data_IF_250777113903
#
_entry.id   IF_250777113903
#
_cell.length_a   1.000
_cell.length_b   1.000
_cell.length_c   1.000
_cell.angle_alpha   90.00
_cell.angle_beta   90.00
_cell.angle_gamma   90.00
#
_symmetry.space_group_name_H-M   'P 1'
#
loop_
_entity.id
_entity.type
_entity.pdbx_description
1 polymer ?
#
# COMPACT_ATOMS: atom_id res chain seq x y z
N UNK A 1 13.79 -11.59 15.65
CA UNK A 1 14.03 -11.65 14.19
C UNK A 1 15.14 -11.34 14.07
N UNK A 2 15.75 -11.81 12.30
CA UNK A 2 16.93 -11.29 12.00
C UNK A 2 16.91 -9.76 11.70
N UNK A 3 17.73 -9.37 11.85
CA UNK A 3 18.26 -7.75 11.45
C UNK A 3 18.57 -7.91 9.60
N UNK A 4 17.12 -7.58 9.20
CA UNK A 4 17.61 -7.43 7.79
C UNK A 4 17.99 -6.19 7.96
N UNK A 5 19.36 -6.11 6.75
CA UNK A 5 19.51 -4.48 6.24
C UNK A 5 18.98 -4.36 5.06
N UNK A 6 18.62 -3.06 4.69
CA UNK A 6 17.85 -2.75 3.72
C UNK A 6 18.80 -2.46 2.39
N UNK A 7 19.17 -2.70 0.98
CA UNK A 7 19.86 -2.12 0.34
C UNK A 7 19.41 -1.81 -1.01
N UNK A 8 20.13 -0.69 -1.36
CA UNK A 8 19.19 -0.23 -2.56
C UNK A 8 18.34 -0.54 -3.43
N UNK A 9 18.80 -2.06 -3.55
CA UNK A 9 17.72 -2.53 -4.63
C UNK A 9 16.82 -3.31 -4.06
N UNK A 10 16.47 -3.08 -2.74
CA UNK A 10 15.14 -3.00 -1.83
C UNK A 10 14.10 -1.94 -2.21
N UNK A 11 15.04 -0.72 -2.07
CA UNK A 11 14.34 0.79 -2.09
C UNK A 11 14.29 0.61 -3.78
N UNK A 12 14.75 -0.15 -4.66
CA UNK A 12 14.34 0.19 -6.20
C UNK A 12 12.94 -1.20 -6.19
N UNK A 13 13.50 -2.15 -5.85
CA UNK A 13 12.18 -3.60 -5.84
C UNK A 13 10.55 -2.37 -5.18
N UNK A 14 10.65 -1.65 -3.88
CA UNK A 14 9.23 -1.16 -3.84
C UNK A 14 9.24 0.08 -4.65
N UNK A 15 10.10 0.63 -5.11
CA UNK A 15 9.82 1.87 -5.90
C UNK A 15 8.77 1.24 -7.09
N UNK A 16 9.35 0.33 -7.94
CA UNK A 16 8.86 -0.19 -9.00
C UNK A 16 7.27 -1.25 -8.35
N UNK A 17 7.22 -1.73 -7.53
CA UNK A 17 5.85 -2.25 -7.04
C UNK A 17 5.09 -0.84 -7.16
N UNK A 18 5.42 0.23 -6.28
CA UNK A 18 3.96 1.07 -5.85
C UNK A 18 4.33 1.96 -7.35
N UNK A 19 5.03 1.43 -8.35
CA UNK A 19 4.74 2.78 -9.67
C UNK A 19 5.27 4.09 -9.29
N UNK A 20 6.26 4.36 -8.38
CA UNK A 20 7.22 5.49 -8.14
C UNK A 20 8.46 5.57 -9.10
N UNK A 21 8.77 6.79 -9.58
CA UNK A 21 10.04 6.99 -10.21
C UNK A 21 10.75 7.56 -9.27
N UNK A 22 12.05 7.58 -8.45
CA UNK A 22 12.90 7.81 -7.79
C UNK A 22 14.22 8.33 -8.32
N UNK A 23 14.78 9.80 -8.10
CA UNK A 23 16.00 9.86 -8.40
C UNK A 23 17.52 8.81 -7.39
N UNK A 24 18.39 9.32 -7.62
CA UNK A 24 19.43 8.39 -7.15
C UNK A 24 19.28 9.04 -5.28
N UNK A 25 19.59 10.63 -5.80
CA UNK A 25 19.48 11.68 -4.41
C UNK A 25 18.28 10.67 -3.53
N UNK A 26 17.48 10.49 -4.14
CA UNK A 26 15.89 9.98 -3.19
C UNK A 26 16.16 8.56 -2.71
N UNK A 27 16.86 7.44 -3.35
CA UNK A 27 16.65 6.41 -3.48
C UNK A 27 17.60 6.25 -2.05
N UNK A 28 19.26 6.86 -1.73
CA UNK A 28 19.92 7.18 -0.86
C UNK A 28 18.82 7.52 0.28
N UNK A 29 18.36 8.63 0.54
CA UNK A 29 17.31 9.43 1.49
C UNK A 29 16.17 8.13 2.10
N UNK A 30 15.63 7.79 1.05
CA UNK A 30 14.76 6.75 1.63
C UNK A 30 15.40 5.37 2.26
N UNK A 31 16.69 4.66 1.55
CA UNK A 31 17.11 4.29 2.40
C UNK A 31 17.85 3.85 3.84
N UNK A 32 17.71 5.51 4.32
CA UNK A 32 17.77 6.02 5.75
C UNK A 32 17.13 5.78 6.28
N UNK A 33 15.94 6.35 5.88
CA UNK A 33 14.82 7.02 6.88
C UNK A 33 13.55 5.47 6.68
N UNK A 34 13.56 4.64 5.90
CA UNK A 34 13.19 3.73 6.04
C UNK A 34 13.78 2.86 6.69
N UNK A 35 15.13 2.08 6.48
CA UNK A 35 15.70 1.90 7.50
C UNK A 35 15.26 2.76 9.01
N UNK A 36 15.32 3.69 9.32
CA UNK A 36 15.08 4.10 10.85
C UNK A 36 13.39 3.67 10.91
N UNK A 37 12.39 3.81 10.37
CA UNK A 37 11.23 3.12 10.50
C UNK A 37 10.92 1.69 10.98
N UNK A 38 11.32 1.11 9.70
CA UNK A 38 11.25 -0.27 10.06
C UNK A 38 11.99 -0.57 11.35
N UNK A 39 12.94 0.10 11.72
CA UNK A 39 13.61 -0.15 13.28
C UNK A 39 12.20 0.25 14.56
N UNK A 40 11.98 1.58 14.25
CA UNK A 40 10.86 1.72 15.05
C UNK A 40 9.74 0.97 15.65
N UNK A 41 9.27 0.57 14.01
CA UNK A 41 7.71 -0.46 14.17
C UNK A 41 8.17 -1.77 15.00
N UNK A 42 9.47 -2.14 14.75
CA UNK A 42 9.72 -3.01 15.76
C UNK A 42 9.38 -3.22 17.07
N UNK A 43 9.47 -2.42 18.17
CA UNK A 43 8.74 -2.04 19.14
C UNK A 43 7.19 -2.76 19.44
N UNK A 44 6.49 -3.53 18.26
CA UNK A 44 5.42 -4.00 18.01
C UNK A 44 5.72 -5.50 18.81
N UNK A 45 7.25 -6.10 18.35
CA UNK A 45 7.40 -7.30 18.68
C UNK A 45 7.58 -7.77 19.85
N UNK A 46 7.54 -6.82 21.23
CA UNK A 46 7.52 -6.75 22.16
C UNK A 46 6.60 -7.12 23.00
N UNK A 47 5.07 -6.95 22.23
CA UNK A 47 3.52 -7.67 22.68
C UNK A 47 3.41 -8.98 21.87
N UNK A 48 3.08 -9.83 22.93
CA UNK A 48 2.16 -11.14 23.03
C UNK A 48 1.33 -11.43 21.85
N UNK A 49 0.87 -11.49 20.87
CA UNK A 49 -0.16 -11.74 20.00
C UNK A 49 -0.91 -12.83 19.57
N UNK A 50 -0.43 -14.21 20.04
CA UNK A 50 -0.33 -15.13 19.72
C UNK A 50 -1.54 -15.61 19.83
N UNK A 51 -2.95 -15.41 20.72
CA UNK A 51 -3.83 -15.70 21.16
C UNK A 51 -4.74 -14.64 21.00
N UNK A 52 -4.59 -13.45 20.02
CA UNK A 52 -5.64 -12.85 19.19
C UNK A 52 -5.62 -13.00 18.20
N UNK A 53 -6.90 -12.79 18.02
CA UNK A 53 -7.27 -12.16 16.01
C UNK A 53 -6.57 -11.00 15.48
N UNK A 54 -6.66 -10.79 14.20
CA UNK A 54 -6.19 -9.19 13.56
C UNK A 54 -7.56 -8.47 13.19
N UNK A 55 -7.62 -7.51 14.16
CA UNK A 55 -8.25 -6.30 13.18
C UNK A 55 -8.57 -5.88 12.34
N UNK A 56 -9.27 -5.79 11.11
CA UNK A 56 -9.23 -5.10 10.14
C UNK A 56 -10.41 -3.69 10.18
N UNK A 57 -11.82 -4.43 10.73
CA UNK A 57 -12.67 -3.57 10.95
C UNK A 57 -12.46 -2.85 12.28
N UNK A 58 -12.75 -1.25 12.99
CA UNK A 58 -13.26 -1.21 14.04
C UNK A 58 -14.43 -1.29 14.28
N UNK A 59 -15.46 -0.95 13.10
CA UNK A 59 -17.03 -1.36 13.30
C UNK A 59 -17.71 -2.51 13.12
N UNK A 60 -18.79 -3.36 13.79
CA UNK A 60 -19.28 -4.22 12.97
C UNK A 60 -19.90 -3.84 11.96
N UNK A 61 -19.35 -3.59 11.12
CA UNK A 61 -20.27 -3.44 9.41
C UNK A 61 -20.39 -5.02 8.44
N UNK A 62 -21.56 -5.42 8.30
CA UNK A 62 -22.05 -6.34 7.80
C UNK A 62 -21.83 -6.49 5.89
N UNK A 63 -21.94 -7.36 5.10
CA UNK A 63 -22.01 -7.01 3.81
C UNK A 63 -22.83 -5.83 3.55
N UNK A 64 -22.73 -5.30 2.83
CA UNK A 64 -23.15 -4.36 1.83
C UNK A 64 -23.47 -5.01 0.25
N UNK A 65 -24.38 -5.06 -0.06
CA UNK A 65 -24.82 -5.09 -1.24
C UNK A 65 -25.72 -4.13 -2.18
N UNK A 66 -25.45 -4.44 -3.71
CA UNK A 66 -25.89 -3.37 -4.33
C UNK A 66 -26.75 -4.21 -5.11
N UNK A 67 -28.28 -3.44 -5.15
CA UNK A 67 -29.31 -4.35 -5.81
C UNK A 67 -28.86 -4.56 -7.66
N UNK A 68 -29.51 -5.22 -8.22
CA UNK A 68 -29.44 -5.99 -9.74
C UNK A 68 -30.65 -4.45 -10.03
N UNK A 69 -30.57 -3.67 -10.69
CA UNK A 69 -30.85 -2.53 -11.55
C UNK A 69 -31.16 -1.71 -11.03
N UNK A 70 -30.41 -1.01 -10.03
CA UNK A 70 -29.55 0.01 -9.35
C UNK A 70 -28.90 0.93 -10.27
N UNK A 71 -29.15 2.06 -10.03
CA UNK A 71 -28.05 2.58 -10.96
C UNK A 71 -26.96 3.54 -10.03
N UNK A 72 -25.89 2.88 -10.35
CA UNK A 72 -24.94 3.97 -8.78
C UNK A 72 -24.38 4.96 -9.81
N UNK A 73 -25.22 6.08 -8.98
CA UNK A 73 -25.18 7.70 -9.11
C UNK A 73 -23.48 7.98 -9.28
N UNK A 74 -22.39 7.54 -8.42
CA UNK A 74 -21.23 7.82 -7.92
C UNK A 74 -20.18 7.45 -9.71
N UNK A 75 -20.94 6.32 -10.22
CA UNK A 75 -20.18 5.91 -11.01
C UNK A 75 -19.67 7.14 -12.28
N UNK A 76 -18.84 7.33 -13.55
CA UNK A 76 -18.93 7.69 -14.41
C UNK A 76 -19.94 7.48 -15.16
N UNK A 77 -20.26 8.84 -15.88
CA UNK A 77 -21.06 8.61 -17.27
C UNK A 77 -21.22 8.37 -18.33
N UNK A 78 -21.71 7.62 -18.94
CA UNK A 78 -21.51 7.00 -20.58
C UNK A 78 -20.69 7.83 -21.30
N UNK A 79 -20.79 9.56 -21.17
CA UNK A 79 -19.79 10.57 -21.84
C UNK A 79 -18.78 10.57 -21.56
N UNK A 80 -18.49 10.03 -20.58
CA UNK A 80 -16.64 9.90 -19.62
C UNK A 80 -16.11 8.82 -19.75
N UNK A 81 -16.26 8.23 -21.13
CA UNK A 81 -16.30 6.93 -21.10
C UNK A 81 -15.09 6.22 -21.73
N UNK A 82 -13.67 7.07 -21.81
CA UNK A 82 -12.22 6.71 -21.97
C UNK A 82 -11.40 7.71 -21.42
N UNK A 83 -10.60 7.53 -21.11
CA UNK A 83 -9.28 7.86 -20.30
C UNK A 83 -8.49 7.99 -21.49
N UNK A 84 -8.10 9.50 -21.93
CA UNK A 84 -6.65 9.04 -23.20
C UNK A 84 -5.29 9.21 -22.20
N UNK A 85 -5.43 7.58 -22.40
CA UNK A 85 -3.88 7.43 -21.64
C UNK A 85 -3.09 7.39 -22.79
N UNK A 86 -1.76 6.87 -22.74
CA UNK A 86 -0.17 6.12 -23.80
C UNK A 86 -0.78 4.81 -23.49
N UNK A 87 -0.66 4.23 -24.93
CA UNK A 87 -0.81 3.33 -25.58
C UNK A 87 -0.35 2.21 -24.76
N UNK A 88 -0.75 0.92 -23.76
CA UNK A 88 0.44 -0.01 -22.91
C UNK A 88 0.53 -1.34 -24.74
N UNK A 89 1.61 -1.64 -24.55
CA UNK A 89 2.12 -2.42 -25.59
C UNK A 89 2.30 -4.03 -25.03
#
# INVERSE_FOLDING_TARGET
MKKKVLTKEDILHLAKLSNLKLSDEEIEKYLKQLEETVEYVKNLDELKTDKVSPTSQTTNLTDVYFADGETNERGLKLKEKYFIVKRIM
#
